data_IF_974665027871
#
_entry.id   IF_974665027871
#
_cell.length_a   1.000
_cell.length_b   1.000
_cell.length_c   1.000
_cell.angle_alpha   90.00
_cell.angle_beta   90.00
_cell.angle_gamma   90.00
#
_symmetry.space_group_name_H-M   'P 1'
#
loop_
_entity.id
_entity.type
_entity.pdbx_description
1 polymer ?
#
# COMPACT_ATOMS: atom_id res chain seq x y z
N UNK A 1 12.65 3.93 21.64
CA UNK A 1 11.42 3.95 20.63
C UNK A 1 11.42 3.35 19.62
N UNK A 2 10.14 2.09 19.38
CA UNK A 2 9.69 1.53 18.13
C UNK A 2 9.61 2.53 17.10
N UNK A 3 10.02 2.31 15.77
CA UNK A 3 9.85 3.20 14.82
C UNK A 3 8.28 3.13 14.34
N UNK A 4 7.46 4.06 13.77
CA UNK A 4 6.19 4.18 13.56
C UNK A 4 5.92 3.49 12.03
N UNK A 5 4.73 2.24 12.12
CA UNK A 5 5.00 1.84 10.88
C UNK A 5 3.30 1.83 10.81
N UNK A 6 2.65 2.25 9.68
CA UNK A 6 1.76 2.08 9.13
C UNK A 6 0.83 0.96 7.92
N UNK A 7 -0.14 0.36 8.40
CA UNK A 7 -0.63 -0.49 7.34
C UNK A 7 -2.09 -0.45 6.75
N UNK A 8 -1.52 0.12 5.36
CA UNK A 8 -3.00 0.42 4.37
C UNK A 8 -3.47 -0.61 3.75
N UNK A 9 -5.25 -1.13 3.76
CA UNK A 9 -5.71 -2.62 3.58
C UNK A 9 -5.82 -2.46 2.11
N UNK A 10 -5.78 -3.56 1.20
CA UNK A 10 -6.50 -3.37 0.02
C UNK A 10 -8.14 -2.87 -0.29
N UNK A 11 -8.74 -3.35 -1.43
CA UNK A 11 -9.95 -2.50 -2.05
C UNK A 11 -10.85 -3.04 -1.00
N UNK A 12 -10.54 -4.19 -0.43
CA UNK A 12 -11.62 -5.33 0.26
C UNK A 12 -11.69 -4.87 2.16
N UNK A 13 -10.66 -4.15 2.43
CA UNK A 13 -10.90 -3.78 3.51
C UNK A 13 -10.68 -4.57 4.38
N UNK A 14 -10.63 -4.54 5.86
CA UNK A 14 -10.26 -5.68 7.02
C UNK A 14 -11.15 -6.87 7.10
N UNK A 15 -12.24 -6.95 6.77
CA UNK A 15 -13.32 -7.44 6.51
C UNK A 15 -12.73 -8.70 5.57
N UNK A 16 -11.95 -8.85 4.84
CA UNK A 16 -11.51 -9.78 3.64
C UNK A 16 -9.71 -9.73 3.92
N UNK A 17 -9.22 -9.03 5.19
CA UNK A 17 -7.45 -8.83 4.83
C UNK A 17 -6.84 -9.77 6.14
N UNK A 18 -7.37 -10.86 6.29
CA UNK A 18 -7.18 -12.04 7.23
C UNK A 18 -5.51 -12.51 6.79
N UNK A 19 -4.67 -12.13 6.12
CA UNK A 19 -3.32 -12.18 5.74
C UNK A 19 -2.65 -11.00 6.57
N UNK A 20 -3.20 -9.43 6.76
CA UNK A 20 -2.59 -8.58 7.15
C UNK A 20 -2.20 -9.37 8.13
N UNK A 21 -2.89 -9.92 9.08
CA UNK A 21 -2.71 -10.38 10.45
C UNK A 21 -1.00 -11.14 10.34
N UNK A 22 -0.63 -11.94 9.51
CA UNK A 22 0.68 -12.17 9.52
C UNK A 22 1.64 -11.27 9.21
N UNK A 23 1.34 -10.02 8.31
CA UNK A 23 2.17 -9.09 8.75
C UNK A 23 2.43 -8.27 9.92
N UNK A 24 1.12 -8.23 10.61
CA UNK A 24 1.20 -7.01 12.19
C UNK A 24 1.84 -8.30 12.77
N UNK A 25 2.37 -9.80 13.00
CA UNK A 25 2.69 -10.43 13.84
C UNK A 25 4.09 -10.96 13.34
N UNK A 26 4.47 -10.71 12.29
CA UNK A 26 5.87 -10.18 12.04
C UNK A 26 6.52 -9.08 12.33
N UNK A 27 6.05 -7.95 12.57
CA UNK A 27 6.23 -6.59 12.32
C UNK A 27 6.21 -5.67 13.81
N UNK A 28 4.73 -6.30 14.33
CA UNK A 28 4.38 -5.38 15.57
C UNK A 28 5.93 -5.54 16.86
N UNK A 29 6.59 -6.73 16.90
CA UNK A 29 7.39 -6.86 17.99
C UNK A 29 8.59 -5.65 17.83
N UNK A 30 8.38 -5.35 16.48
CA UNK A 30 9.83 -4.62 15.73
C UNK A 30 9.62 -2.17 15.85
N UNK A 31 7.87 -2.95 15.60
CA UNK A 31 7.21 -0.74 14.66
C UNK A 31 6.29 -1.01 16.06
N UNK A 32 6.29 0.62 16.29
CA UNK A 32 4.54 0.87 16.80
C UNK A 32 4.04 0.88 15.53
N UNK A 33 2.99 -0.20 15.74
CA UNK A 33 2.42 -0.47 14.33
C UNK A 33 0.87 0.02 14.62
N UNK A 34 0.00 0.47 13.14
CA UNK A 34 -1.18 0.73 13.24
C UNK A 34 -1.69 0.29 12.13
N UNK A 35 -2.65 -0.46 12.08
CA UNK A 35 -3.55 -1.15 10.86
C UNK A 35 -4.50 0.68 10.31
N UNK A 36 -4.77 0.75 9.42
CA UNK A 36 -6.06 0.86 8.25
C UNK A 36 -6.67 0.48 7.72
N UNK A 37 -7.82 0.86 7.94
CA UNK A 37 -9.02 -0.02 6.83
C UNK A 37 -9.13 1.64 5.60
N UNK A 38 -8.72 0.89 4.53
CA UNK A 38 -8.90 1.48 3.49
C UNK A 38 -10.55 2.06 3.18
N UNK A 39 -11.85 0.82 3.50
CA UNK A 39 -13.02 1.43 3.35
C UNK A 39 -13.12 2.39 4.11
N UNK A 40 -12.83 2.07 5.23
CA UNK A 40 -13.39 3.10 6.37
C UNK A 40 -12.90 4.47 6.33
N UNK A 41 -11.38 4.73 5.60
CA UNK A 41 -10.90 5.80 5.19
C UNK A 41 -11.70 6.26 4.07
N UNK A 42 -11.71 5.58 3.34
CA UNK A 42 -12.84 6.57 1.75
C UNK A 42 -13.98 6.24 2.05
N UNK A 43 -14.68 5.53 3.27
CA UNK A 43 -16.02 6.14 3.37
C UNK A 43 -17.03 5.43 2.59
N UNK A 44 -15.97 4.10 2.26
CA UNK A 44 -17.17 3.12 1.47
C UNK A 44 -17.98 2.22 2.00
N UNK A 45 -19.39 2.39 0.97
CA UNK A 45 -20.49 1.59 1.15
C UNK A 45 -20.17 0.12 0.97
N UNK A 46 -19.74 -1.05 1.99
CA UNK A 46 -19.68 -2.39 2.05
C UNK A 46 -21.01 -2.93 1.91
N UNK A 47 -22.49 -2.58 1.67
CA UNK A 47 -23.53 -2.94 1.89
C UNK A 47 -23.59 -4.39 0.36
N UNK A 48 -23.16 -3.50 -0.65
CA UNK A 48 -22.73 -4.86 -2.04
C UNK A 48 -21.18 -4.70 -2.28
N UNK A 49 -20.80 -6.11 -1.37
CA UNK A 49 -19.77 -6.30 -1.42
C UNK A 49 -18.85 -7.43 -2.29
N UNK A 50 -19.11 -6.54 -3.51
CA UNK A 50 -18.12 -7.00 -4.81
C UNK A 50 -17.37 -5.92 -5.44
N UNK A 51 -16.37 -6.61 -6.07
CA UNK A 51 -14.89 -5.91 -6.39
C UNK A 51 -15.30 -4.87 -7.52
N UNK A 52 -16.28 -4.72 -8.02
CA UNK A 52 -16.63 -3.73 -9.14
C UNK A 52 -17.26 -2.38 -8.46
N UNK A 53 -18.10 -2.64 -7.35
CA UNK A 53 -18.76 -1.82 -6.66
C UNK A 53 -17.74 -0.96 -5.95
N UNK A 54 -16.74 -1.84 -5.06
CA UNK A 54 -15.99 -1.00 -4.04
C UNK A 54 -15.35 -0.28 -4.99
N UNK A 55 -14.69 -1.12 -6.22
CA UNK A 55 -13.26 -0.12 -7.06
C UNK A 55 -14.37 1.18 -7.39
N UNK A 56 -15.40 0.61 -7.72
CA UNK A 56 -16.10 2.16 -8.62
C UNK A 56 -16.04 3.39 -7.25
N UNK A 57 -16.56 2.74 -6.40
CA UNK A 57 -16.83 3.90 -5.06
C UNK A 57 -14.92 4.57 -4.63
N UNK A 58 -13.98 4.00 -4.99
CA UNK A 58 -12.64 4.11 -4.80
C UNK A 58 -12.37 5.13 -5.62
N UNK A 59 -12.91 5.18 -7.04
CA UNK A 59 -12.17 5.80 -8.12
C UNK A 59 -13.72 7.04 -8.14
N UNK A 60 -14.43 7.41 -7.48
CA UNK A 60 -15.36 7.99 -7.38
C UNK A 60 -15.61 8.75 -6.16
N UNK A 61 -13.87 9.29 -5.80
CA UNK A 61 -13.88 9.89 -4.75
C UNK A 61 -13.28 9.19 -3.08
N UNK A 62 -13.42 7.90 -3.19
CA UNK A 62 -13.20 7.19 -2.34
C UNK A 62 -11.19 7.30 -1.55
N UNK A 63 -10.73 7.41 -2.86
CA UNK A 63 -9.42 7.43 -2.79
C UNK A 63 -8.92 8.79 -2.02
N UNK A 64 -9.76 10.29 -2.42
CA UNK A 64 -9.56 11.67 -1.80
C UNK A 64 -9.91 11.84 -0.73
N UNK A 65 -11.29 11.10 0.04
CA UNK A 65 -11.47 10.84 0.60
C UNK A 65 -10.34 10.47 1.63
N UNK A 66 -9.60 9.11 2.00
CA UNK A 66 -8.78 8.01 2.21
C UNK A 66 -7.82 9.17 2.46
N UNK A 67 -7.05 9.58 1.66
CA UNK A 67 -6.08 10.59 1.81
C UNK A 67 -6.40 11.70 2.44
N UNK A 68 -7.19 12.43 3.04
CA UNK A 68 -7.48 13.38 3.92
C UNK A 68 -7.57 13.17 4.95
N UNK A 69 -8.54 11.75 5.51
CA UNK A 69 -8.67 10.95 6.38
C UNK A 69 -7.02 10.80 6.82
N UNK A 70 -6.75 10.26 5.85
CA UNK A 70 -5.24 9.39 6.73
C UNK A 70 -4.22 10.72 6.59
N UNK A 71 -3.90 12.06 6.29
CA UNK A 71 -3.29 12.78 6.64
C UNK A 71 -3.94 13.78 8.35
N UNK A 72 -5.03 13.64 8.33
CA UNK A 72 -5.43 14.07 9.70
C UNK A 72 -5.44 13.17 11.09
N UNK A 73 -5.11 12.16 10.36
CA UNK A 73 -4.86 10.42 11.27
C UNK A 73 -3.20 10.82 12.07
N UNK A 74 -2.15 10.83 10.53
CA UNK A 74 -0.63 10.69 10.85
C UNK A 74 -0.04 11.89 10.81
N UNK A 75 0.35 12.86 12.27
CA UNK A 75 1.43 13.50 11.95
C UNK A 75 2.40 13.36 12.11
N UNK A 76 3.08 12.46 12.28
CA UNK A 76 4.34 12.05 12.35
C UNK A 76 4.86 11.75 11.34
N UNK A 77 6.29 11.67 11.55
CA UNK A 77 7.03 10.65 10.66
C UNK A 77 7.03 9.26 10.46
N UNK A 78 6.14 8.42 9.60
CA UNK A 78 6.16 7.32 9.40
C UNK A 78 6.64 6.58 8.62
N UNK A 79 6.58 4.90 8.46
CA UNK A 79 7.00 4.32 6.96
C UNK A 79 5.23 3.78 6.99
N UNK A 80 5.17 3.28 5.63
CA UNK A 80 4.09 2.84 4.93
C UNK A 80 3.86 1.31 4.34
N UNK A 81 3.65 0.52 5.16
CA UNK A 81 3.41 -0.34 4.05
C UNK A 81 1.77 -0.58 3.44
N UNK A 82 1.94 -0.85 2.35
CA UNK A 82 -0.11 -0.51 1.42
C UNK A 82 -0.01 -1.52 0.70
N UNK A 83 -0.99 -1.85 0.45
CA UNK A 83 -1.59 -2.91 -0.75
C UNK A 83 -2.41 -2.62 -1.31
N UNK A 84 -2.15 -3.04 -2.76
CA UNK A 84 -3.12 -2.44 -4.03
C UNK A 84 -3.86 -1.46 -3.69
N UNK A 85 -4.92 -0.80 -3.90
CA UNK A 85 -5.40 0.70 -3.46
C UNK A 85 -5.10 1.60 -2.44
N UNK A 86 -4.61 0.66 -1.29
CA UNK A 86 -3.93 1.38 -0.60
C UNK A 86 -2.29 2.12 -0.76
N UNK A 87 -1.72 1.06 -1.39
CA UNK A 87 -0.70 1.87 -2.09
C UNK A 87 -0.61 3.06 -2.85
N UNK A 88 -1.93 3.20 -3.68
CA UNK A 88 -2.30 4.77 -4.52
C UNK A 88 -2.52 5.45 -3.65
N UNK A 89 -3.55 5.20 -2.52
CA UNK A 89 -3.84 6.20 -1.25
C UNK A 89 -2.64 6.52 -0.51
N UNK A 90 -1.60 5.83 -0.19
CA UNK A 90 -0.14 6.33 0.81
C UNK A 90 0.23 7.48 -0.08
N UNK A 91 0.70 6.52 -1.63
CA UNK A 91 1.17 7.51 -2.84
C UNK A 91 0.73 8.69 -2.75
N UNK A 92 -0.26 8.73 -3.06
CA UNK A 92 -1.09 10.49 -3.03
C UNK A 92 -1.04 11.41 -1.62
N UNK A 93 -1.09 10.70 -0.66
CA UNK A 93 -0.91 11.31 0.48
C UNK A 93 -0.06 11.48 0.97
N UNK A 94 1.51 11.13 0.64
CA UNK A 94 2.75 11.54 0.61
C UNK A 94 3.03 12.90 0.05
N UNK A 95 2.52 12.86 -1.18
CA UNK A 95 2.53 13.98 -3.00
C UNK A 95 1.67 14.97 -1.92
N UNK A 96 0.76 15.00 -0.82
CA UNK A 96 0.05 16.03 -0.38
C UNK A 96 0.27 16.40 1.09
N UNK A 97 1.75 16.04 1.35
CA UNK A 97 2.37 16.53 2.40
C UNK A 97 2.60 15.68 3.84
N UNK A 98 1.73 14.00 3.73
CA UNK A 98 2.04 13.03 4.38
C UNK A 98 3.76 12.66 5.28
N UNK A 99 3.90 13.50 6.21
CA UNK A 99 5.02 12.79 6.38
C UNK A 99 5.53 11.37 6.36
N UNK A 100 6.17 10.88 5.12
CA UNK A 100 6.77 9.51 4.78
C UNK A 100 8.26 9.11 4.34
N UNK A 101 8.63 8.52 5.43
CA UNK A 101 10.09 7.98 5.27
C UNK A 101 10.41 7.15 4.34
N UNK A 102 9.56 5.97 4.16
CA UNK A 102 9.83 5.22 3.33
C UNK A 102 8.06 4.34 3.07
N UNK A 103 7.70 4.51 1.69
CA UNK A 103 6.71 3.80 1.20
C UNK A 103 6.81 2.81 0.69
N UNK A 104 6.29 1.44 1.06
CA UNK A 104 6.77 0.22 0.75
C UNK A 104 5.16 -0.16 -0.19
N UNK A 105 4.83 -0.10 -1.25
CA UNK A 105 3.52 -0.73 -1.68
C UNK A 105 3.78 -1.60 -2.69
N UNK A 106 2.84 -2.49 -2.30
CA UNK A 106 2.67 -4.17 -3.35
C UNK A 106 1.37 -4.16 -3.71
N UNK A 107 2.10 -4.32 -5.24
CA UNK A 107 0.71 -4.58 -5.84
C UNK A 107 0.19 -3.65 -6.33
N UNK A 108 0.30 -2.39 -5.96
CA UNK A 108 -0.35 -1.06 -5.97
C UNK A 108 -1.15 -0.63 -7.46
N UNK A 109 -2.48 -0.81 -7.25
CA UNK A 109 -3.73 -0.40 -8.14
C UNK A 109 -3.42 0.90 -8.44
N UNK A 110 -3.40 1.31 -10.35
CA UNK A 110 -3.56 2.79 -10.67
C UNK A 110 -2.50 4.19 -10.40
N UNK A 111 -1.45 3.73 -9.72
CA UNK A 111 0.51 4.05 -9.93
C UNK A 111 0.50 4.20 -10.96
N UNK A 112 0.52 3.43 -11.89
CA UNK A 112 0.52 4.03 -13.94
C UNK A 112 0.15 4.98 -13.89
N UNK A 113 -1.08 5.50 -13.50
CA UNK A 113 -1.35 6.85 -13.90
C UNK A 113 -0.83 7.86 -13.14
N UNK A 114 0.18 7.80 -12.30
CA UNK A 114 0.50 9.19 -11.91
C UNK A 114 1.29 9.89 -12.15
N UNK A 115 2.03 10.89 -11.90
CA UNK A 115 3.18 11.73 -13.17
C UNK A 115 3.80 12.36 -11.88
N UNK A 116 3.88 12.04 -11.07
CA UNK A 116 4.49 12.28 -9.95
C UNK A 116 4.87 11.48 -8.77
N UNK A 117 6.19 11.58 -8.05
CA UNK A 117 6.91 10.46 -7.27
C UNK A 117 6.94 11.37 -6.04
N UNK A 118 6.66 10.99 -4.82
CA UNK A 118 6.64 11.40 -3.54
C UNK A 118 8.26 11.62 -2.92
N UNK A 119 8.41 12.39 -2.40
CA UNK A 119 9.87 13.16 -2.05
C UNK A 119 9.84 12.00 -0.52
N UNK A 120 10.07 10.45 -0.81
CA UNK A 120 10.35 9.54 0.38
C UNK A 120 11.25 8.52 0.00
N UNK A 121 11.55 7.65 0.18
CA UNK A 121 11.46 6.25 -0.55
C UNK A 121 10.83 5.73 -0.94
N UNK A 122 11.27 5.12 -1.93
CA UNK A 122 10.09 4.52 -2.19
C UNK A 122 10.38 3.07 -2.49
N UNK A 123 9.95 2.11 -2.38
CA UNK A 123 9.89 0.35 -2.57
C UNK A 123 8.59 0.08 -3.12
N UNK A 124 8.50 -0.47 -4.48
CA UNK A 124 7.24 -1.12 -5.40
C UNK A 124 7.83 -2.84 -5.17
N UNK A 125 6.71 -3.43 -5.07
CA UNK A 125 6.51 -4.56 -5.15
C UNK A 125 5.66 -5.38 -6.45
N UNK A 126 5.70 -5.94 -7.42
CA UNK A 126 4.54 -6.11 -7.77
C UNK A 126 4.87 -8.20 -8.78
N UNK A 127 3.90 -8.63 -8.69
CA UNK A 127 3.89 -9.51 -9.68
C UNK A 127 4.06 -9.44 -11.35
N UNK A 128 5.31 -10.71 -11.69
CA UNK A 128 5.14 -10.22 -13.06
C UNK A 128 3.97 -10.40 -14.21
N UNK A 129 2.97 -11.60 -13.63
CA UNK A 129 1.56 -11.14 -14.25
C UNK A 129 0.56 -10.19 -13.75
N UNK A 130 0.61 -9.25 -12.73
CA UNK A 130 -0.12 -8.01 -12.11
C UNK A 130 -0.53 -7.55 -13.55
N UNK A 131 -2.03 -7.37 -13.84
CA UNK A 131 -2.21 -6.10 -14.99
C UNK A 131 -2.23 -4.87 -14.33
N UNK A 132 -2.53 -4.54 -13.42
CA UNK A 132 -2.12 -3.20 -12.31
C UNK A 132 -0.63 -2.49 -12.84
N UNK A 133 0.51 -3.21 -12.96
CA UNK A 133 1.71 -3.14 -13.01
C UNK A 133 1.95 -1.85 -14.09
N UNK A 134 2.77 -0.75 -13.47
CA UNK A 134 3.28 0.07 -14.33
C UNK A 134 4.03 -0.77 -15.51
N UNK A 135 3.79 0.18 -16.61
CA UNK A 135 5.01 -0.35 -17.78
C UNK A 135 6.71 -0.01 -17.36
N UNK A 136 7.31 -0.49 -18.02
CA UNK A 136 8.78 -0.23 -18.22
C UNK A 136 9.55 1.98 -18.22
N UNK A 137 8.36 2.26 -19.32
CA UNK A 137 8.34 3.76 -19.45
C UNK A 137 8.02 3.96 -18.33
N UNK A 138 7.02 4.07 -17.09
CA UNK A 138 6.18 4.50 -15.93
C UNK A 138 7.96 4.57 -15.09
N UNK A 139 8.31 3.16 -14.58
CA UNK A 139 9.33 3.29 -13.77
C UNK A 139 10.77 3.83 -14.01
N UNK A 140 10.73 3.74 -15.63
CA UNK A 140 12.00 4.69 -15.92
C UNK A 140 12.06 6.23 -15.63
N UNK A 141 10.94 6.42 -15.90
CA UNK A 141 10.29 8.27 -16.11
C UNK A 141 9.58 8.06 -14.58
N UNK A 142 9.79 7.72 -13.27
CA UNK A 142 9.37 7.64 -12.29
C UNK A 142 11.18 7.71 -11.08
N UNK A 143 11.84 7.00 -11.96
CA UNK A 143 13.53 6.84 -11.96
C UNK A 143 13.19 5.53 -10.73
N UNK A 144 12.51 4.43 -10.63
CA UNK A 144 12.15 4.01 -9.39
C UNK A 144 12.70 2.45 -10.05
N UNK A 145 13.34 1.49 -9.73
CA UNK A 145 13.55 0.05 -9.98
C UNK A 145 12.35 -0.76 -9.19
N UNK A 146 11.69 -1.52 -9.44
CA UNK A 146 10.87 -2.31 -9.05
C UNK A 146 11.02 -3.42 -8.56
N UNK A 147 10.69 -4.13 -8.07
CA UNK A 147 10.72 -5.85 -7.64
C UNK A 147 9.89 -6.22 -8.15
N UNK A 148 10.38 -7.63 -9.02
CA UNK A 148 9.37 -8.04 -9.50
C UNK A 148 9.15 -9.39 -9.46
N UNK A 149 8.48 -10.10 -9.00
CA UNK A 149 8.12 -11.54 -8.46
C UNK A 149 7.67 -12.49 -9.81
N UNK A 150 8.92 -13.22 -10.48
CA UNK A 150 8.37 -13.91 -11.26
C UNK A 150 6.81 -15.23 -10.83
N UNK A 151 6.22 -15.26 -11.90
CA UNK A 151 5.25 -15.97 -11.94
C UNK A 151 3.67 -15.91 -11.28
N UNK A 152 4.31 -14.49 -10.09
CA UNK A 152 3.01 -14.08 -9.62
C UNK A 152 2.53 -13.07 -10.03
N UNK A 153 1.36 -13.30 -9.95
CA UNK A 153 -0.28 -12.17 -9.71
C UNK A 153 -0.51 -10.78 -8.85
N UNK A 154 -1.31 -10.64 -9.00
CA UNK A 154 -2.01 -9.56 -8.20
C UNK A 154 -1.72 -9.69 -6.87
N UNK A 155 -2.57 -10.51 -6.36
CA UNK A 155 -2.93 -10.94 -5.25
C UNK A 155 -1.46 -12.02 -4.48
N UNK A 156 -0.32 -11.95 -4.95
CA UNK A 156 1.24 -11.83 -4.10
C UNK A 156 0.97 -11.93 -2.95
N UNK A 157 0.39 -10.77 -2.54
CA UNK A 157 0.10 -9.99 -1.23
C UNK A 157 -0.12 -10.95 -0.03
N UNK A 158 -0.99 -12.19 -0.47
CA UNK A 158 -1.65 -13.19 0.73
C UNK A 158 -0.74 -14.30 0.40
N UNK A 159 -0.02 -14.03 -0.31
CA UNK A 159 0.99 -15.24 -0.38
C UNK A 159 2.29 -15.79 0.90
N UNK A 160 1.91 -16.78 1.64
CA UNK A 160 2.93 -16.81 2.85
C UNK A 160 4.27 -16.35 3.03
N UNK A 161 5.29 -17.22 1.92
CA UNK A 161 6.28 -16.57 0.94
C UNK A 161 6.59 -15.63 0.62
N UNK A 162 5.91 -15.09 0.31
CA UNK A 162 6.18 -13.77 0.05
C UNK A 162 5.54 -13.13 0.99
N UNK A 163 4.59 -12.95 1.89
CA UNK A 163 4.54 -12.17 3.32
C UNK A 163 5.82 -12.01 4.48
N UNK A 164 6.30 -13.08 4.29
CA UNK A 164 7.65 -13.57 4.79
C UNK A 164 8.86 -12.63 4.31
N UNK A 165 9.09 -12.55 2.70
CA UNK A 165 10.02 -12.28 1.88
C UNK A 165 9.83 -10.39 2.51
N UNK A 166 8.82 -10.01 2.33
CA UNK A 166 8.73 -8.20 2.51
C UNK A 166 9.08 -8.23 4.13
N UNK A 167 8.57 -8.84 4.76
CA UNK A 167 8.61 -8.65 6.47
C UNK A 167 10.06 -8.86 6.81
N UNK A 168 10.89 -9.93 6.14
CA UNK A 168 12.72 -9.45 6.31
C UNK A 168 12.82 -8.67 5.87
N UNK A 169 12.34 -8.21 4.14
CA UNK A 169 13.56 -7.15 3.80
C UNK A 169 12.75 -5.69 4.63
N UNK A 170 12.10 -5.81 5.14
CA UNK A 170 11.54 -4.27 6.55
C UNK A 170 12.49 -4.28 7.68
N UNK A 171 12.47 -5.68 8.20
CA UNK A 171 13.17 -5.96 9.29
C UNK A 171 14.97 -5.86 8.76
N UNK A 172 15.74 -6.00 7.99
CA UNK A 172 17.24 -6.21 8.30
C UNK A 172 17.27 -4.72 7.45
N UNK A 173 16.50 -3.70 7.34
CA UNK A 173 17.32 -2.55 6.65
C UNK A 173 17.43 -2.50 5.48
N UNK A 174 17.51 -3.39 4.83
CA UNK A 174 17.30 -3.26 2.87
C UNK A 174 16.13 -2.55 2.62
N UNK A 175 16.51 -1.24 3.18
CA UNK A 175 15.80 -0.05 2.87
C UNK A 175 15.93 1.00 2.24
#
# INVERSE_FOLDING_TARGET
MKPRLIILSDLWGEERSSWVASYVELLSPFFDLKQYDCCDLGEIDKANYNEKNLHNQFVNGGIERAVDALLKKERNTVTVLAFSIGGTIAWKAALKGLKVETLIAISSTRLRYETQVPNCRVKLYFGERDDNKPDGSWFMNCQIVPEINKNKGHLMYVEKDFIHLVCNAILNQNL
#
